data_IF_967175173306
#
_entry.id   IF_967175173306
#
_cell.length_a   1.000
_cell.length_b   1.000
_cell.length_c   1.000
_cell.angle_alpha   90.00
_cell.angle_beta   90.00
_cell.angle_gamma   90.00
#
_symmetry.space_group_name_H-M   'P 1'
#
loop_
_entity.id
_entity.type
_entity.pdbx_description
1 polymer ?
#
# COMPACT_ATOMS: atom_id res chain seq x y z
N UNK A 1 -12.16 -5.85 -33.11
CA UNK A 1 -11.73 -5.76 -32.61
C UNK A 1 -11.94 -6.33 -31.87
N UNK A 2 -11.79 -6.19 -32.26
CA UNK A 2 -11.85 -6.23 -31.03
C UNK A 2 -11.16 -6.38 -30.99
N UNK A 3 -11.70 -6.51 -30.65
CA UNK A 3 -10.73 -6.31 -29.70
C UNK A 3 -10.62 -6.43 -28.68
N UNK A 4 -10.69 -6.41 -29.56
CA UNK A 4 -10.29 -5.92 -28.10
C UNK A 4 -10.33 -5.75 -28.30
N UNK A 5 -10.56 -4.82 -28.14
CA UNK A 5 -10.44 -4.77 -27.15
C UNK A 5 -11.20 -4.59 -26.86
N UNK A 6 -11.26 -5.01 -27.41
CA UNK A 6 -11.90 -4.71 -26.74
C UNK A 6 -11.40 -4.89 -25.90
N UNK A 7 -11.35 -4.86 -26.33
CA UNK A 7 -11.16 -4.84 -25.11
C UNK A 7 -11.26 -4.67 -24.23
N UNK A 8 -11.36 -4.96 -24.51
CA UNK A 8 -11.07 -4.29 -23.37
C UNK A 8 -11.13 -3.85 -23.28
N UNK A 9 -11.06 -3.61 -23.17
CA UNK A 9 -11.84 -3.11 -22.77
C UNK A 9 -12.21 -2.95 -22.10
N UNK A 10 -12.15 -3.19 -22.47
CA UNK A 10 -13.26 -2.45 -21.46
C UNK A 10 -12.90 -3.07 -20.12
N UNK A 11 -12.33 -4.03 -19.81
CA UNK A 11 -12.15 -4.59 -18.56
C UNK A 11 -10.78 -3.59 -18.19
N UNK A 12 -9.98 -2.96 -18.74
CA UNK A 12 -9.24 -2.49 -18.05
C UNK A 12 -10.03 -0.77 -17.73
N UNK A 13 -10.99 -0.18 -18.33
CA UNK A 13 -11.57 0.63 -17.60
C UNK A 13 -12.15 0.73 -16.21
N UNK A 14 -12.73 -0.78 -16.13
CA UNK A 14 -13.33 -1.26 -14.75
C UNK A 14 -12.27 -1.34 -13.43
N UNK A 15 -10.84 -1.58 -13.98
CA UNK A 15 -9.79 -1.98 -13.16
C UNK A 15 -9.29 -0.23 -12.47
N UNK A 16 -9.35 -0.50 -11.38
CA UNK A 16 -8.67 0.76 -10.97
C UNK A 16 -7.12 0.37 -10.11
N UNK A 17 -6.13 0.97 -10.09
CA UNK A 17 -5.00 0.98 -8.94
C UNK A 17 -5.48 0.96 -8.07
N UNK A 18 -5.40 0.01 -6.96
CA UNK A 18 -5.71 -0.61 -5.02
C UNK A 18 -4.66 -0.29 -4.69
N UNK A 19 -5.11 0.67 -4.02
CA UNK A 19 -4.24 1.50 -2.46
C UNK A 19 -4.53 0.79 -1.61
N UNK A 20 -3.33 0.36 -1.25
CA UNK A 20 -3.65 -0.11 0.43
C UNK A 20 -2.43 0.62 1.21
N UNK A 21 -2.97 1.33 2.34
CA UNK A 21 -2.58 1.76 3.57
C UNK A 21 -2.60 1.26 4.61
N UNK A 22 -1.13 0.92 5.17
CA UNK A 22 -1.16 0.43 6.33
C UNK A 22 -0.37 0.96 7.49
N UNK A 23 -0.88 1.33 8.52
CA UNK A 23 -0.49 2.12 9.43
C UNK A 23 -0.16 0.88 11.19
N UNK A 24 1.77 1.50 11.06
CA UNK A 24 1.89 0.28 12.33
C UNK A 24 2.10 1.11 13.35
N UNK A 25 1.81 0.29 14.53
CA UNK A 25 2.47 1.31 16.02
C UNK A 25 3.60 0.13 16.34
N UNK A 26 4.90 0.77 16.20
CA UNK A 26 6.02 -0.93 17.00
C UNK A 26 6.07 -0.19 18.18
N UNK A 27 6.55 -1.54 18.61
CA UNK A 27 6.93 -1.65 20.10
C UNK A 27 7.64 -0.67 20.40
N UNK A 28 7.93 -0.57 21.90
CA UNK A 28 9.06 0.99 22.38
C UNK A 28 10.69 0.35 21.33
N UNK A 29 11.06 1.46 21.04
CA UNK A 29 12.44 0.47 20.71
C UNK A 29 12.53 0.23 19.28
N UNK A 30 11.51 -0.19 18.55
CA UNK A 30 11.06 -0.92 17.45
C UNK A 30 10.97 0.00 15.87
N UNK A 31 11.21 1.13 15.99
CA UNK A 31 10.65 1.76 14.56
C UNK A 31 11.59 1.35 14.13
N UNK A 32 12.96 1.63 13.86
CA UNK A 32 14.16 1.30 13.35
C UNK A 32 14.62 0.45 12.19
N UNK A 33 13.81 -0.63 13.54
CA UNK A 33 13.80 -1.73 12.84
C UNK A 33 12.40 -2.40 11.96
N UNK A 34 11.68 -2.05 12.18
CA UNK A 34 10.41 -1.97 11.96
C UNK A 34 10.36 -1.28 10.11
N UNK A 35 11.24 -0.07 9.93
CA UNK A 35 11.20 0.29 8.79
C UNK A 35 12.38 -0.56 7.97
N UNK A 36 13.19 -1.08 8.43
CA UNK A 36 13.94 -1.19 7.85
C UNK A 36 12.98 -2.91 7.14
N UNK A 37 12.67 -3.68 7.87
CA UNK A 37 11.83 -4.97 7.64
C UNK A 37 10.82 -4.27 6.55
N UNK A 38 10.00 -3.45 6.88
CA UNK A 38 9.29 -3.06 5.82
C UNK A 38 9.82 -2.32 3.97
N UNK A 39 10.93 -1.74 4.45
CA UNK A 39 11.52 -1.52 2.86
C UNK A 39 12.05 -2.62 2.40
N UNK A 40 12.42 -3.80 2.78
CA UNK A 40 13.18 -5.00 2.53
C UNK A 40 11.63 -6.08 1.60
N UNK A 41 10.65 -5.55 2.77
CA UNK A 41 9.83 -6.39 1.88
C UNK A 41 8.90 -5.67 0.79
N UNK A 42 8.97 -4.25 1.08
CA UNK A 42 8.32 -3.63 -0.48
C UNK A 42 9.45 -3.86 -1.50
N UNK A 43 10.24 -3.81 -1.33
CA UNK A 43 11.62 -4.03 -2.35
C UNK A 43 11.24 -5.44 -2.90
N UNK A 44 10.90 -6.84 -2.25
CA UNK A 44 11.24 -7.83 -2.72
C UNK A 44 9.68 -7.82 -3.61
N UNK A 45 8.57 -7.25 -2.83
CA UNK A 45 6.88 -7.46 -3.26
C UNK A 45 7.71 -6.71 -4.49
N UNK A 46 8.24 -5.57 -4.87
CA UNK A 46 8.33 -5.23 -6.34
C UNK A 46 8.91 -6.16 -7.38
N UNK A 47 9.77 -7.22 -6.93
CA UNK A 47 9.86 -8.09 -7.32
C UNK A 47 9.50 -9.22 -8.40
N UNK A 48 8.62 -9.64 -6.88
CA UNK A 48 7.91 -10.72 -6.74
C UNK A 48 6.46 -11.01 -6.99
N UNK A 49 5.83 -9.78 -6.72
CA UNK A 49 4.34 -9.72 -6.38
C UNK A 49 3.93 -9.34 -7.78
N UNK A 50 3.18 -10.34 -8.55
CA UNK A 50 2.66 -9.58 -9.91
C UNK A 50 1.59 -8.41 -9.87
N UNK A 51 1.41 -7.27 -10.46
CA UNK A 51 0.46 -6.15 -10.05
C UNK A 51 1.12 -5.23 -9.32
N UNK A 52 2.06 -5.91 -8.04
CA UNK A 52 2.26 -4.69 -7.69
C UNK A 52 3.24 -3.56 -7.99
N UNK A 53 3.22 -2.25 -7.81
CA UNK A 53 3.43 -1.06 -8.37
C UNK A 53 4.52 -0.46 -7.92
N UNK A 54 4.91 -0.96 -6.64
CA UNK A 54 5.56 -0.03 -6.31
C UNK A 54 5.27 0.56 -4.45
N UNK A 55 5.48 0.90 -3.31
CA UNK A 55 5.07 1.43 -2.31
C UNK A 55 6.05 2.44 -1.63
N UNK A 56 5.69 2.99 -0.51
CA UNK A 56 6.29 4.19 -0.17
C UNK A 56 6.33 3.63 1.28
N UNK A 57 7.45 3.77 1.79
CA UNK A 57 7.14 3.92 3.22
C UNK A 57 7.84 5.28 4.12
N UNK A 58 6.31 5.43 5.03
CA UNK A 58 6.63 7.01 5.66
C UNK A 58 6.60 6.64 7.54
N UNK A 59 7.98 7.66 7.82
CA UNK A 59 7.66 7.40 9.52
C UNK A 59 7.11 8.37 10.08
N UNK A 60 5.81 8.43 10.67
CA UNK A 60 5.40 9.57 11.55
C UNK A 60 6.68 10.04 12.92
N UNK A 61 7.05 11.08 12.58
CA UNK A 61 8.28 11.62 13.54
C UNK A 61 7.60 11.83 15.40
N UNK A 62 6.28 12.55 14.86
CA UNK A 62 5.97 12.84 16.00
C UNK A 62 5.76 11.89 17.00
N UNK A 63 4.87 10.84 16.36
CA UNK A 63 4.04 9.53 16.71
C UNK A 63 4.77 8.35 16.76
N UNK A 64 5.64 8.05 16.33
CA UNK A 64 6.84 6.86 16.47
C UNK A 64 5.84 5.83 15.68
N UNK A 65 5.74 6.34 14.70
CA UNK A 65 4.74 4.91 14.02
C UNK A 65 5.09 5.48 12.59
N UNK A 66 4.72 4.02 11.45
CA UNK A 66 5.33 3.87 10.35
C UNK A 66 3.77 3.11 9.38
N UNK A 67 4.29 4.03 8.58
CA UNK A 67 3.02 4.24 7.52
C UNK A 67 3.42 3.08 6.30
N UNK A 68 3.07 2.29 5.28
CA UNK A 68 3.25 1.67 4.09
C UNK A 68 1.83 2.08 3.16
N UNK A 69 2.55 2.59 2.06
CA UNK A 69 0.94 2.79 0.90
C UNK A 69 2.04 1.63 0.17
N UNK A 70 1.15 1.23 -0.38
CA UNK A 70 1.68 -0.37 -1.52
C UNK A 70 0.17 -0.01 -2.39
N UNK A 71 0.85 -0.30 -4.06
CA UNK A 71 -0.49 -0.04 -5.26
C UNK A 71 -0.21 -1.07 -6.09
N UNK A 72 -1.29 -2.06 -6.04
CA UNK A 72 -1.74 -2.87 -6.68
C UNK A 72 -2.34 -2.32 -8.13
N UNK A 73 -2.26 -3.24 -9.41
CA UNK A 73 -2.33 -2.74 -10.76
C UNK A 73 -4.28 -3.07 -10.41
N UNK A 74 -4.67 -4.33 -9.64
CA UNK A 74 -5.91 -4.93 -9.46
C UNK A 74 -6.21 -5.18 -8.29
N UNK A 75 -7.25 -5.07 -7.65
CA UNK A 75 -7.96 -5.88 -6.32
C UNK A 75 -7.41 -7.26 -6.66
N UNK A 76 -7.37 -8.05 -7.80
CA UNK A 76 -6.76 -9.90 -7.52
C UNK A 76 -5.52 -9.78 -7.58
N UNK A 77 -4.98 -9.20 -7.90
CA UNK A 77 -3.59 -8.89 -7.53
C UNK A 77 -3.16 -8.83 -5.96
N UNK A 78 -4.30 -7.68 -5.37
CA UNK A 78 -3.96 -7.93 -4.16
C UNK A 78 -4.66 -8.81 -3.32
N UNK A 79 -5.51 -9.46 -3.99
CA UNK A 79 -5.75 -10.57 -3.25
C UNK A 79 -4.65 -12.11 -3.23
N UNK A 80 -4.24 -12.13 -4.39
CA UNK A 80 -3.13 -13.07 -4.81
C UNK A 80 -1.68 -12.73 -4.39
N UNK A 81 -1.53 -11.70 -3.90
CA UNK A 81 -0.34 -11.44 -2.64
C UNK A 81 -0.69 -11.89 -1.32
N UNK A 82 -1.89 -11.36 -0.86
CA UNK A 82 -2.01 -11.54 1.03
C UNK A 82 -2.18 -13.34 0.77
N UNK A 83 -2.80 -13.98 -0.51
CA UNK A 83 -3.17 -15.21 -0.41
C UNK A 83 -1.09 -16.20 -0.59
N UNK A 84 -0.25 -15.38 -0.42
CA UNK A 84 1.11 -15.84 -0.80
C UNK A 84 1.95 -16.37 0.51
N UNK A 85 2.57 -17.15 0.14
CA UNK A 85 3.68 -17.70 1.01
C UNK A 85 4.17 -16.68 1.88
N UNK A 86 4.61 -15.29 0.46
CA UNK A 86 5.68 -14.13 0.51
C UNK A 86 4.67 -13.58 1.92
N UNK A 87 3.64 -13.51 1.61
CA UNK A 87 2.84 -12.53 2.54
C UNK A 87 2.96 -12.75 4.19
N UNK A 88 2.90 -14.44 3.82
CA UNK A 88 2.90 -15.14 5.47
C UNK A 88 4.07 -14.55 5.92
N UNK A 89 5.25 -14.37 5.37
CA UNK A 89 6.42 -14.47 5.92
C UNK A 89 6.65 -13.00 6.16
N UNK A 90 6.12 -12.01 5.63
CA UNK A 90 6.05 -10.76 5.93
C UNK A 90 5.39 -10.64 7.07
N UNK A 91 4.25 -11.12 7.69
CA UNK A 91 3.63 -11.15 8.55
C UNK A 91 4.33 -11.49 9.87
N UNK A 92 5.10 -12.80 9.73
CA UNK A 92 5.64 -12.54 11.01
C UNK A 92 6.60 -12.39 11.20
N UNK A 93 7.74 -11.57 10.42
CA UNK A 93 8.59 -10.45 10.67
C UNK A 93 8.49 -9.26 11.44
N UNK A 94 6.94 -9.14 10.80
CA UNK A 94 6.20 -7.69 11.18
C UNK A 94 6.01 -8.03 13.01
N UNK A 95 5.11 -8.90 12.91
CA UNK A 95 4.02 -9.29 14.38
C UNK A 95 5.41 -8.97 15.43
N UNK A 96 6.12 -9.29 15.68
CA UNK A 96 7.33 -8.98 16.92
C UNK A 96 7.12 -7.79 17.02
N UNK A 97 7.40 -6.91 16.53
CA UNK A 97 7.98 -5.74 16.06
C UNK A 97 6.22 -4.48 16.50
N UNK A 98 5.15 -5.16 16.39
CA UNK A 98 4.40 -4.05 16.68
C UNK A 98 3.32 -4.48 17.80
N UNK A 99 2.78 -2.87 18.41
CA UNK A 99 1.82 -3.20 19.01
C UNK A 99 0.27 -3.15 18.50
N UNK A 100 0.07 -2.44 17.43
CA UNK A 100 -1.04 -2.45 16.86
C UNK A 100 -0.69 -2.22 15.21
N UNK A 101 -1.93 -2.14 14.56
CA UNK A 101 -1.67 -2.10 13.41
C UNK A 101 -3.25 -1.64 12.62
N UNK A 102 -3.04 -0.44 11.55
CA UNK A 102 -4.58 -0.13 10.78
C UNK A 102 -4.16 -0.70 9.73
N UNK A 103 -5.38 -0.89 8.46
CA UNK A 103 -5.29 -1.15 7.19
C UNK A 103 -6.44 -0.39 6.51
N UNK A 104 -6.39 0.89 5.76
CA UNK A 104 -7.37 1.35 4.57
C UNK A 104 -6.86 0.59 3.05
N UNK A 105 -8.15 0.64 2.26
CA UNK A 105 -8.05 -0.21 1.57
C UNK A 105 -8.58 1.19 0.38
N UNK A 106 -7.92 2.03 -0.63
CA UNK A 106 -8.50 3.29 -1.26
C UNK A 106 -8.31 3.25 -3.07
N UNK A 107 -9.10 3.80 -3.48
CA UNK A 107 -8.94 3.89 -4.91
C UNK A 107 -8.13 5.03 -5.45
N UNK A 108 -7.92 5.13 -6.49
CA UNK A 108 -7.25 6.69 -6.82
C UNK A 108 -8.47 7.41 -7.08
N UNK A 109 -8.30 8.48 -6.49
CA UNK A 109 -8.93 9.37 -7.48
C UNK A 109 -8.91 10.02 -8.41
N UNK A 110 -9.62 10.97 -8.54
CA UNK A 110 -9.21 12.27 -9.31
C UNK A 110 -8.35 13.50 -9.44
N UNK A 111 -7.04 13.16 -10.04
CA UNK A 111 -6.08 13.75 -9.86
C UNK A 111 -6.42 15.55 -9.78
N UNK A 112 -7.31 15.85 -10.24
CA UNK A 112 -7.80 17.47 -10.21
C UNK A 112 -7.83 17.90 -8.75
N UNK A 113 -8.80 16.98 -8.25
CA UNK A 113 -9.83 17.23 -6.90
C UNK A 113 -8.48 16.69 -6.21
N UNK A 114 -7.85 16.46 -6.11
CA UNK A 114 -6.26 16.14 -4.89
C UNK A 114 -5.61 17.36 -4.95
N UNK A 115 -5.37 18.41 -5.98
CA UNK A 115 -5.10 19.13 -5.47
C UNK A 115 -6.05 20.42 -4.56
N UNK A 116 -7.32 20.35 -4.92
CA UNK A 116 -7.84 21.36 -4.42
C UNK A 116 -7.98 20.93 -2.96
N UNK A 117 -8.02 19.34 -2.46
CA UNK A 117 -7.76 19.10 -1.37
C UNK A 117 -7.10 19.64 -0.56
N UNK A 118 -5.71 19.38 -1.16
CA UNK A 118 -4.90 19.74 -0.68
C UNK A 118 -4.78 21.20 0.29
N UNK A 119 -5.42 22.09 -0.56
CA UNK A 119 -5.33 23.82 -0.13
C UNK A 119 -6.40 23.72 1.02
N UNK A 120 -7.40 22.94 0.57
CA UNK A 120 -9.07 23.44 1.32
C UNK A 120 -7.88 22.53 3.07
N UNK A 121 -7.51 21.49 2.78
CA UNK A 121 -7.77 20.87 4.06
C UNK A 121 -6.87 21.16 5.24
N UNK A 122 -6.55 22.40 4.98
CA UNK A 122 -6.01 22.89 5.95
C UNK A 122 -6.18 23.46 7.08
N UNK A 123 -6.28 24.11 6.98
CA UNK A 123 -6.92 24.85 7.81
C UNK A 123 -7.51 24.61 8.61
N UNK A 124 -7.34 24.32 8.60
CA UNK A 124 -7.93 23.82 9.54
C UNK A 124 -7.36 24.23 10.24
N UNK A 125 -7.06 24.32 9.88
CA UNK A 125 -7.14 24.29 10.86
C UNK A 125 -7.54 25.05 11.07
#
# INVERSE_FOLDING_TARGET
MSNYHDRTQSTGSTQRPFVLINSFTPKPGKLDELTGVLEAARDRFSDEVPGFHGGRIYRDVDASSALMIGVFETEDDYEGWIASTLFARYREQIQPLIDGMGQSRVEAGNARKTAQYGSAGRRGD
#
